data_IF_292243061135
#
_entry.id   IF_292243061135
#
_cell.length_a   1.000
_cell.length_b   1.000
_cell.length_c   1.000
_cell.angle_alpha   90.00
_cell.angle_beta   90.00
_cell.angle_gamma   90.00
#
_symmetry.space_group_name_H-M   'P 1'
#
loop_
_entity.id
_entity.type
_entity.pdbx_description
1 polymer ?
#
# COMPACT_ATOMS: atom_id res chain seq x y z
N UNK A 1 -16.91 -30.93 4.04
CA UNK A 1 -16.21 -29.88 3.54
C UNK A 1 -16.17 -28.24 4.06
N UNK A 2 -15.51 -27.50 4.97
CA UNK A 2 -15.93 -26.31 5.57
C UNK A 2 -15.69 -25.28 4.43
N UNK A 3 -16.85 -24.60 4.51
CA UNK A 3 -16.58 -23.17 3.76
C UNK A 3 -15.35 -22.61 3.68
N UNK A 4 -14.75 -22.20 4.35
CA UNK A 4 -13.45 -22.07 4.34
C UNK A 4 -12.36 -22.64 3.91
N UNK A 5 -12.62 -23.68 4.03
CA UNK A 5 -11.68 -24.71 3.11
C UNK A 5 -12.35 -25.19 1.68
N UNK A 6 -13.37 -24.64 1.21
CA UNK A 6 -13.62 -24.69 0.01
C UNK A 6 -13.07 -22.80 -0.63
N UNK A 7 -13.43 -22.10 -0.21
CA UNK A 7 -12.75 -21.21 -0.48
C UNK A 7 -11.26 -20.95 -0.67
N UNK A 8 -10.73 -21.66 -0.12
CA UNK A 8 -9.23 -21.76 -0.43
C UNK A 8 -9.28 -22.84 -1.58
N UNK A 9 -9.42 -23.83 -1.86
CA UNK A 9 -9.56 -24.65 -2.76
C UNK A 9 -9.95 -23.82 -4.36
N UNK A 10 -11.02 -22.79 -4.03
CA UNK A 10 -11.58 -22.08 -5.26
C UNK A 10 -10.54 -21.23 -5.68
N UNK A 11 -10.18 -20.36 -4.65
CA UNK A 11 -9.11 -19.43 -5.11
C UNK A 11 -7.72 -20.15 -5.63
N UNK A 12 -6.99 -21.06 -5.17
CA UNK A 12 -6.40 -21.82 -5.79
C UNK A 12 -6.06 -22.56 -7.37
N UNK A 13 -7.49 -22.63 -7.47
CA UNK A 13 -7.94 -23.21 -8.84
C UNK A 13 -8.01 -22.00 -9.88
N UNK A 14 -8.85 -21.05 -9.34
CA UNK A 14 -8.26 -19.44 -10.12
C UNK A 14 -7.18 -18.55 -10.34
N UNK A 15 -6.16 -19.13 -9.17
CA UNK A 15 -4.74 -18.85 -9.35
C UNK A 15 -4.43 -19.48 -10.03
N UNK A 16 -4.18 -20.54 -10.29
CA UNK A 16 -3.66 -21.55 -11.30
C UNK A 16 -3.88 -21.17 -12.44
N UNK A 17 -5.75 -20.94 -12.62
CA UNK A 17 -6.06 -20.76 -14.36
C UNK A 17 -5.46 -19.31 -14.75
N UNK A 18 -5.49 -18.77 -13.62
CA UNK A 18 -4.96 -17.30 -13.93
C UNK A 18 -3.93 -17.26 -14.77
N UNK A 19 -2.56 -18.04 -13.77
CA UNK A 19 -1.44 -17.98 -14.62
C UNK A 19 -1.17 -18.63 -16.01
N UNK A 20 -2.10 -20.22 -15.98
CA UNK A 20 -1.98 -20.62 -16.97
C UNK A 20 -2.75 -20.20 -18.32
N UNK A 21 -3.39 -19.00 -17.90
CA UNK A 21 -4.41 -18.30 -19.48
C UNK A 21 -3.44 -16.97 -19.60
N UNK A 22 -2.14 -16.77 -19.16
CA UNK A 22 -1.75 -15.38 -18.79
C UNK A 22 -0.53 -15.61 -19.21
N UNK A 23 0.30 -16.65 -19.67
CA UNK A 23 1.73 -17.22 -19.95
C UNK A 23 2.03 -16.94 -20.77
N UNK A 24 1.34 -15.75 -22.13
CA UNK A 24 1.92 -14.93 -23.28
C UNK A 24 3.06 -13.98 -22.76
N UNK A 25 3.77 -14.32 -23.28
CA UNK A 25 4.95 -13.51 -23.23
C UNK A 25 4.48 -12.05 -23.81
N UNK A 26 5.27 -11.29 -23.09
CA UNK A 26 4.87 -9.50 -23.69
C UNK A 26 6.32 -8.71 -23.48
N UNK A 27 6.49 -8.01 -24.21
CA UNK A 27 7.69 -7.29 -24.50
C UNK A 27 7.71 -6.18 -23.08
N UNK A 28 8.51 -6.25 -22.14
CA UNK A 28 9.04 -5.18 -21.38
C UNK A 28 10.03 -4.38 -21.56
N UNK A 29 10.10 -3.12 -22.53
CA UNK A 29 11.29 -1.93 -22.13
C UNK A 29 11.61 -1.33 -21.07
N UNK A 30 12.51 -1.89 -20.57
CA UNK A 30 13.68 -1.04 -19.44
C UNK A 30 14.56 -0.19 -20.66
N UNK A 31 14.73 0.79 -19.67
CA UNK A 31 15.82 1.65 -20.34
C UNK A 31 17.12 1.50 -20.86
N UNK A 32 17.58 0.45 -20.71
CA UNK A 32 18.69 0.04 -21.44
C UNK A 32 18.54 -1.33 -22.67
N UNK A 33 17.60 -1.87 -22.36
CA UNK A 33 16.85 -3.40 -22.84
C UNK A 33 15.48 -4.02 -22.49
N UNK A 34 15.19 -4.71 -23.74
CA UNK A 34 13.65 -5.08 -24.01
C UNK A 34 14.12 -6.53 -23.33
N UNK A 35 12.76 -7.18 -22.36
CA UNK A 35 13.09 -8.62 -22.25
C UNK A 35 11.64 -9.20 -22.40
N UNK A 36 11.38 -10.29 -22.72
CA UNK A 36 9.95 -10.97 -22.81
C UNK A 36 9.92 -11.80 -21.27
N UNK A 37 8.48 -11.05 -20.82
CA UNK A 37 7.96 -12.07 -19.59
C UNK A 37 6.83 -12.43 -19.58
N UNK A 38 6.35 -13.13 -19.16
CA UNK A 38 4.67 -13.49 -18.71
C UNK A 38 4.02 -12.54 -18.80
N UNK A 39 2.90 -12.23 -19.14
CA UNK A 39 1.59 -10.99 -19.01
C UNK A 39 1.47 -11.50 -17.24
N UNK A 40 1.29 -12.79 -17.16
CA UNK A 40 0.82 -12.90 -15.33
C UNK A 40 1.65 -12.40 -14.28
N UNK A 41 3.21 -12.33 -14.75
CA UNK A 41 3.84 -12.15 -13.92
C UNK A 41 4.10 -10.35 -13.85
N UNK A 42 4.05 -9.34 -14.84
CA UNK A 42 3.64 -8.24 -14.85
C UNK A 42 2.80 -8.17 -13.96
N UNK A 43 1.58 -8.52 -14.43
CA UNK A 43 0.40 -8.00 -13.46
C UNK A 43 0.46 -8.22 -11.90
N UNK A 44 1.06 -9.66 -11.77
CA UNK A 44 1.25 -9.78 -10.14
C UNK A 44 2.36 -8.30 -9.53
N UNK A 45 3.25 -8.22 -10.45
CA UNK A 45 4.15 -7.23 -9.46
C UNK A 45 4.14 -5.85 -9.97
N UNK A 46 2.97 -5.72 -10.74
CA UNK A 46 2.62 -4.20 -10.73
C UNK A 46 1.20 -3.71 -9.78
N UNK A 47 0.59 -4.85 -9.25
CA UNK A 47 -0.06 -4.90 -8.25
C UNK A 47 0.20 -5.12 -7.16
N UNK A 48 1.19 -6.03 -7.06
CA UNK A 48 2.23 -5.73 -5.81
C UNK A 48 2.56 -3.86 -5.53
N UNK A 49 3.18 -3.29 -6.55
CA UNK A 49 3.69 -2.21 -6.87
C UNK A 49 3.08 -1.45 -6.07
N UNK A 50 1.54 -1.27 -6.88
CA UNK A 50 0.49 -0.46 -6.30
C UNK A 50 -0.16 -0.62 -5.12
N UNK A 51 -0.42 -2.11 -5.01
CA UNK A 51 -0.25 -1.98 -3.11
C UNK A 51 0.05 -1.20 -2.08
N UNK A 52 1.70 -2.00 -2.60
CA UNK A 52 2.64 -0.98 -1.51
C UNK A 52 2.59 0.14 -1.74
N UNK A 53 2.37 1.14 -2.63
CA UNK A 53 2.32 2.71 -3.20
C UNK A 53 1.16 3.25 -2.54
N UNK A 54 0.14 2.59 -3.01
CA UNK A 54 -1.59 2.74 -2.52
C UNK A 54 -1.72 2.59 -0.99
N UNK A 55 -1.45 1.60 -0.20
CA UNK A 55 -1.80 1.16 0.63
C UNK A 55 -0.49 1.63 2.15
N UNK A 56 0.38 1.28 1.66
CA UNK A 56 1.53 1.33 2.90
C UNK A 56 1.93 2.57 2.91
N UNK A 57 2.58 3.09 1.93
CA UNK A 57 3.06 4.53 2.00
C UNK A 57 2.31 5.31 2.48
N UNK A 58 0.82 5.64 2.20
CA UNK A 58 0.22 6.71 2.81
C UNK A 58 -0.05 6.54 4.16
N UNK A 59 0.28 5.19 5.08
CA UNK A 59 0.30 5.41 6.70
C UNK A 59 1.41 5.49 7.13
N UNK A 60 2.56 5.17 6.32
CA UNK A 60 4.14 5.50 6.83
C UNK A 60 3.83 7.24 6.79
N UNK A 61 3.80 7.55 6.06
CA UNK A 61 3.69 9.74 5.62
C UNK A 61 3.07 10.21 6.86
N UNK A 62 1.28 9.43 6.90
CA UNK A 62 0.79 10.04 8.05
C UNK A 62 1.37 9.92 9.48
N UNK A 63 2.00 9.35 10.04
CA UNK A 63 2.44 9.13 10.97
C UNK A 63 3.35 10.72 11.61
N UNK A 64 3.93 11.06 10.48
CA UNK A 64 4.73 12.40 10.42
C UNK A 64 3.74 13.29 10.67
N UNK A 65 2.59 13.42 10.00
CA UNK A 65 1.95 14.53 10.47
C UNK A 65 1.17 15.01 11.31
N UNK A 66 0.86 13.39 12.30
CA UNK A 66 0.16 12.97 13.45
C UNK A 66 0.96 14.08 14.69
N UNK A 67 2.26 13.65 14.35
CA UNK A 67 3.08 14.09 15.79
C UNK A 67 3.08 15.52 15.20
N UNK A 68 3.87 16.17 13.93
CA UNK A 68 3.66 17.68 13.62
C UNK A 68 2.44 18.31 14.89
N UNK A 69 1.13 18.02 14.55
CA UNK A 69 -0.17 18.93 14.52
C UNK A 69 -0.59 17.96 16.61
N UNK A 70 0.17 17.17 16.99
CA UNK A 70 0.16 17.29 18.17
C UNK A 70 0.28 18.28 19.10
N UNK A 71 2.02 18.13 18.62
CA UNK A 71 3.17 18.98 19.10
C UNK A 71 2.68 21.05 18.87
N UNK A 72 1.96 21.02 17.89
CA UNK A 72 1.67 22.32 17.75
C UNK A 72 0.21 22.61 18.87
N UNK A 73 -0.98 21.51 18.37
CA UNK A 73 -1.76 21.70 19.53
C UNK A 73 -1.35 21.64 20.79
N UNK A 74 -0.32 21.32 21.56
CA UNK A 74 0.33 20.81 23.21
C UNK A 74 1.07 22.36 23.53
N UNK A 75 1.81 22.90 22.74
CA UNK A 75 2.62 23.87 22.62
C UNK A 75 1.41 25.79 22.88
N UNK A 76 0.47 25.39 21.77
CA UNK A 76 -0.95 26.51 22.10
C UNK A 76 -1.68 26.35 23.11
N UNK A 77 -2.00 25.60 23.74
CA UNK A 77 -2.66 24.86 25.13
C UNK A 77 -1.76 25.78 26.16
N UNK A 78 -0.43 25.85 26.09
CA UNK A 78 0.36 26.03 26.92
C UNK A 78 0.78 27.39 27.09
N UNK A 79 0.82 28.06 25.60
CA UNK A 79 0.45 29.69 25.93
C UNK A 79 -0.52 30.32 26.23
N UNK A 80 -1.92 30.00 25.81
CA UNK A 80 -3.51 29.95 26.16
C UNK A 80 -3.61 30.26 27.94
N UNK A 81 -2.52 28.87 28.55
CA UNK A 81 -2.93 28.57 29.69
C UNK A 81 -2.20 29.44 30.69
N UNK A 82 -0.43 30.26 29.74
CA UNK A 82 0.06 31.64 30.63
C UNK A 82 -0.30 32.50 30.53
N UNK A 83 -1.01 33.15 29.53
CA UNK A 83 -1.66 34.08 29.17
C UNK A 83 -2.46 34.67 30.38
N UNK A 84 -3.61 33.62 30.77
CA UNK A 84 -4.86 33.54 31.76
C UNK A 84 -4.21 33.47 33.14
N UNK A 85 -3.25 33.31 33.31
CA UNK A 85 -2.75 33.63 34.59
C UNK A 85 -1.70 34.52 34.72
N UNK A 86 -1.12 35.77 33.54
CA UNK A 86 -0.96 36.67 33.84
C UNK A 86 -1.92 37.85 33.85
N UNK A 87 -3.32 37.79 33.97
CA UNK A 87 -4.46 38.49 33.65
C UNK A 87 -5.45 38.35 34.66
N UNK A 88 -4.55 37.67 35.77
CA UNK A 88 -5.45 37.08 36.94
C UNK A 88 -4.82 37.84 38.26
#
# INVERSE_FOLDING_TARGET
>A
MNPISALFVILLVLLILFFALNTDPVSVDFLLTEQQVSLALVIIISTLIGFVLGIILPRLLRREVEHVALEKNKAKHTEDAQEAQIDS
#
